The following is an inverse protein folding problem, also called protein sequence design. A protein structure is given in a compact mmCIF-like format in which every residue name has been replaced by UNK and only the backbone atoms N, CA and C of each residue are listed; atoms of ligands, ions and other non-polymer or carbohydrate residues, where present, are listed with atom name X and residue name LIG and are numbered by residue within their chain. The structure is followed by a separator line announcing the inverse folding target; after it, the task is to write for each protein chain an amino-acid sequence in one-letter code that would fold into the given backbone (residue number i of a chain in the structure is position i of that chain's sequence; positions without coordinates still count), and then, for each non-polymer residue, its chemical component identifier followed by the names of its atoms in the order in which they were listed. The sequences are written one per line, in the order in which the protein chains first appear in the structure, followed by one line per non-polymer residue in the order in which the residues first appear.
data_IF_701402587320
#
_entry.id   IF_701402587320
#
_cell.length_a   1.000
_cell.length_b   1.000
_cell.length_c   1.000
_cell.angle_alpha   90.00
_cell.angle_beta   90.00
_cell.angle_gamma   90.00
#
_symmetry.space_group_name_H-M   'P 1'
#
loop_
_entity.id
_entity.type
_entity.pdbx_description
1 polymer ?
#
# COMPACT_ATOMS: atom_id res chain seq x y z
N UNK A 1 -25.28 -9.83 -20.94
CA UNK A 1 -25.03 -9.97 -19.93
C UNK A 1 -24.12 -10.42 -19.51
N UNK A 2 -23.84 -11.69 -19.61
CA UNK A 2 -22.99 -12.64 -19.11
C UNK A 2 -21.71 -12.19 -19.27
N UNK A 3 -21.43 -11.68 -20.54
CA UNK A 3 -20.20 -11.02 -20.87
C UNK A 3 -20.10 -9.58 -20.64
N UNK A 4 -20.59 -8.86 -20.06
CA UNK A 4 -20.16 -7.64 -19.51
C UNK A 4 -19.26 -8.26 -17.55
N UNK A 5 -20.28 -8.85 -17.10
CA UNK A 5 -19.78 -9.50 -15.98
C UNK A 5 -18.37 -10.32 -16.12
N UNK A 6 -18.02 -10.78 -17.20
CA UNK A 6 -16.92 -11.37 -17.02
C UNK A 6 -15.71 -10.28 -17.67
N UNK A 7 -16.15 -9.19 -18.21
CA UNK A 7 -14.82 -8.14 -18.66
C UNK A 7 -15.27 -7.54 -17.28
N UNK A 8 -16.04 -7.23 -16.47
CA UNK A 8 -15.62 -6.49 -15.04
C UNK A 8 -14.74 -7.59 -14.10
N UNK A 9 -14.81 -9.11 -14.37
CA UNK A 9 -13.82 -9.96 -13.41
C UNK A 9 -12.84 -9.76 -14.14
N UNK A 10 -12.64 -9.74 -15.71
CA UNK A 10 -11.14 -9.58 -15.84
C UNK A 10 -10.52 -8.24 -15.68
N UNK A 11 -11.11 -7.32 -15.73
CA UNK A 11 -10.67 -5.82 -15.09
C UNK A 11 -10.05 -6.02 -13.96
N UNK A 12 -10.87 -6.61 -12.43
CA UNK A 12 -10.54 -6.80 -11.65
C UNK A 12 -9.29 -7.52 -10.98
N UNK A 13 -9.11 -8.30 -12.12
CA UNK A 13 -8.17 -9.15 -12.08
C UNK A 13 -6.49 -8.38 -12.87
N UNK A 14 -7.12 -7.40 -13.29
CA UNK A 14 -5.65 -7.13 -14.23
C UNK A 14 -4.75 -6.04 -13.26
N UNK A 15 -5.88 -5.13 -12.04
CA UNK A 15 -5.04 -4.32 -11.04
C UNK A 15 -4.10 -5.04 -10.03
N UNK A 16 -2.69 -4.92 -9.84
CA UNK A 16 -1.65 -5.40 -8.65
C UNK A 16 -2.23 -4.19 -7.66
N UNK A 17 -2.45 -5.18 -6.49
CA UNK A 17 -1.76 -4.40 -4.64
C UNK A 17 -0.46 -4.31 -4.68
N UNK A 18 0.28 -3.24 -4.24
CA UNK A 18 1.68 -2.85 -4.13
C UNK A 18 1.66 -2.41 -3.04
N UNK A 19 2.73 -2.61 -2.00
CA UNK A 19 2.90 -2.25 -0.63
C UNK A 19 4.07 -1.51 -1.20
N UNK A 20 4.37 0.16 -1.03
CA UNK A 20 5.70 0.22 -1.18
C UNK A 20 5.90 0.66 0.42
N UNK A 21 7.40 0.79 0.85
CA UNK A 21 8.34 1.32 1.80
C UNK A 21 8.34 3.02 1.48
N UNK A 22 8.02 3.68 2.52
CA UNK A 22 8.37 5.27 2.94
C UNK A 22 9.47 5.19 3.41
N UNK A 23 9.43 6.24 3.56
CA UNK A 23 10.89 6.97 4.48
C UNK A 23 10.59 6.04 5.97
N UNK A 24 9.31 5.86 6.50
CA UNK A 24 9.53 5.17 7.77
C UNK A 24 10.14 3.32 7.96
N UNK A 25 10.33 2.91 7.00
CA UNK A 25 11.62 2.11 6.85
C UNK A 25 12.47 2.12 7.71
N UNK A 26 13.30 3.53 7.58
CA UNK A 26 14.30 4.17 8.26
C UNK A 26 14.67 4.06 9.43
N UNK A 27 13.35 4.75 10.34
CA UNK A 27 12.11 4.73 11.58
C UNK A 27 12.06 3.56 12.54
N UNK A 28 11.69 2.55 11.27
CA UNK A 28 11.47 1.52 12.22
C UNK A 28 12.67 0.08 12.42
N UNK A 29 13.51 0.80 11.99
CA UNK A 29 14.94 0.09 12.49
C UNK A 29 15.03 -0.49 13.95
N UNK A 30 15.84 -1.59 14.03
CA UNK A 30 16.27 -2.45 13.39
C UNK A 30 15.25 -3.59 12.87
N UNK A 31 14.08 -4.15 13.22
CA UNK A 31 12.82 -4.16 12.62
C UNK A 31 12.66 -4.24 10.94
N UNK A 32 12.87 -3.48 10.42
CA UNK A 32 12.90 -3.45 9.31
C UNK A 32 14.25 -3.96 8.29
N UNK A 33 15.24 -4.51 8.99
CA UNK A 33 16.42 -4.92 8.44
C UNK A 33 16.30 -5.96 7.78
N UNK A 34 15.26 -6.71 8.32
CA UNK A 34 15.43 -8.15 7.49
C UNK A 34 13.95 -8.38 6.95
N UNK A 35 13.15 -7.02 6.73
CA UNK A 35 11.88 -7.07 6.34
C UNK A 35 11.48 -5.83 5.98
N UNK A 36 9.96 -6.07 4.57
CA UNK A 36 9.49 -4.58 4.39
C UNK A 36 8.75 -4.37 5.31
N UNK A 37 8.30 -2.89 5.78
CA UNK A 37 7.67 -2.60 6.73
C UNK A 37 6.19 -3.04 7.02
N UNK A 38 5.36 -3.93 5.55
CA UNK A 38 4.20 -4.74 5.60
C UNK A 38 4.37 -6.21 6.01
N UNK A 39 5.47 -6.65 6.78
CA UNK A 39 5.48 -7.71 7.88
C UNK A 39 5.65 -7.64 8.96
N UNK A 40 5.91 -6.48 9.46
CA UNK A 40 5.36 -5.69 10.84
C UNK A 40 4.08 -6.51 11.39
N UNK A 41 4.20 -7.18 12.84
CA UNK A 41 2.70 -7.39 13.01
C UNK A 41 2.59 -6.14 13.81
N UNK A 42 1.02 -5.87 13.93
CA UNK A 42 0.17 -5.10 14.71
C UNK A 42 -1.03 -5.56 15.18
N UNK A 43 -0.75 -5.58 16.17
CA UNK A 43 -2.05 -6.96 17.02
C UNK A 43 -1.54 -8.48 15.96
N UNK A 44 -2.40 -9.38 15.93
CA UNK A 44 -2.53 -10.67 15.41
C UNK A 44 -1.94 -10.72 13.99
N UNK A 45 -2.10 -9.32 13.16
CA UNK A 45 -2.16 -9.73 11.93
C UNK A 45 -1.01 -8.88 11.37
N UNK A 46 -0.02 -9.16 9.92
CA UNK A 46 1.08 -8.63 9.89
C UNK A 46 0.26 -6.90 8.74
N UNK A 47 0.50 -6.21 8.43
CA UNK A 47 0.18 -4.96 7.72
C UNK A 47 -0.67 -5.69 6.40
N UNK A 48 0.58 -6.39 5.98
CA UNK A 48 0.44 -7.34 4.68
C UNK A 48 -0.91 -8.36 5.12
N UNK A 49 -1.09 -8.75 5.55
CA UNK A 49 -2.10 -9.81 5.79
C UNK A 49 -3.41 -8.45 6.00
N UNK A 50 -3.43 -7.37 6.71
CA UNK A 50 -4.99 -6.71 6.65
C UNK A 50 -5.23 -6.19 5.45
N UNK A 51 -3.66 -5.82 4.62
CA UNK A 51 -4.62 -5.35 3.13
C UNK A 51 -4.62 -6.50 2.56
N UNK A 52 -4.36 -7.79 2.74
CA UNK A 52 -4.86 -8.87 1.41
C UNK A 52 -6.08 -9.51 1.80
N UNK A 53 -6.90 -9.04 3.39
CA UNK A 53 -8.00 -9.80 3.86
C UNK A 53 -8.86 -8.90 3.17
N UNK A 54 -8.81 -7.40 2.81
CA UNK A 54 -9.10 -6.25 2.36
C UNK A 54 -9.69 -6.11 1.05
N UNK A 55 -8.51 -6.51 0.19
CA UNK A 55 -8.87 -6.83 -1.02
C UNK A 55 -8.83 -8.16 -1.96
N UNK A 56 -8.97 -9.04 -0.77
CA UNK A 56 -9.42 -10.31 -1.41
C UNK A 56 -7.90 -11.08 -2.52
N UNK A 57 -6.72 -10.42 -1.97
CA UNK A 57 -6.17 -10.84 -3.05
C UNK A 57 -4.57 -10.49 -2.82
N UNK A 58 -3.30 -10.90 -3.33
CA UNK A 58 -2.47 -11.38 -2.45
C UNK A 58 -1.23 -10.07 -3.22
N UNK A 59 -0.43 -9.07 -2.00
CA UNK A 59 0.20 -8.08 -2.51
C UNK A 59 1.64 -8.45 -2.76
N UNK A 60 1.99 -7.26 -3.87
CA UNK A 60 3.29 -6.99 -4.48
C UNK A 60 4.26 -6.33 -3.39
N UNK A 61 5.47 -6.15 -3.23
CA UNK A 61 6.31 -5.55 -2.15
C UNK A 61 7.15 -4.21 -3.08
N UNK A 62 7.17 -3.20 -2.68
CA UNK A 62 8.36 -2.14 -3.28
C UNK A 62 8.88 -1.97 -1.91
N UNK A 63 10.42 -2.57 -1.59
CA UNK A 63 10.84 -2.74 -0.89
C UNK A 63 12.80 -2.34 -0.80
N UNK A 64 13.55 -2.04 -0.25
CA UNK A 64 14.49 -2.18 -0.35
C UNK A 64 15.61 -2.77 -1.26
N UNK A 65 16.32 -2.83 -2.68
CA UNK A 65 16.67 -3.61 -3.12
C UNK A 65 17.03 -4.92 -3.01
N UNK A 66 18.07 -5.20 -1.68
CA UNK A 66 18.55 -6.08 -0.80
C UNK A 66 16.98 -7.24 -0.36
N UNK A 67 16.17 -6.79 0.02
CA UNK A 67 15.16 -7.40 0.38
C UNK A 67 14.00 -7.91 -0.46
N UNK A 68 14.21 -7.19 -1.73
CA UNK A 68 13.66 -7.14 -3.06
C UNK A 68 13.41 -8.99 -3.33
N UNK A 69 14.49 -9.74 -3.52
CA UNK A 69 14.89 -11.09 -3.80
C UNK A 69 13.95 -11.71 -3.06
N UNK A 70 13.56 -11.77 -1.90
CA UNK A 70 12.59 -12.26 -0.79
C UNK A 70 11.71 -12.25 -0.74
N UNK A 71 10.89 -10.36 -1.20
CA UNK A 71 9.80 -9.94 -1.38
C UNK A 71 9.47 -9.28 -2.46
N UNK A 72 9.02 -10.24 -3.47
CA UNK A 72 9.14 -9.59 -4.65
C UNK A 72 8.33 -8.81 -5.37
N UNK A 73 8.34 -7.75 -6.36
CA UNK A 73 7.41 -6.81 -6.92
C UNK A 73 7.11 -7.41 -8.03
N UNK A 74 5.85 -7.38 -8.18
CA UNK A 74 4.89 -7.77 -9.49
C UNK A 74 4.34 -6.70 -9.73
N UNK A 75 4.14 -6.19 -11.02
CA UNK A 75 3.91 -5.11 -11.45
C UNK A 75 2.90 -5.80 -13.00
N UNK A 76 1.72 -5.23 -12.78
CA UNK A 76 0.54 -5.24 -14.29
C UNK A 76 0.26 -3.95 -14.50
N UNK A 77 -0.41 -3.75 -15.67
CA UNK A 77 -0.99 -2.51 -16.43
C UNK A 77 -1.26 -1.78 -15.76
N UNK A 78 -2.42 -1.97 -15.08
CA UNK A 78 -2.83 -0.84 -13.56
C UNK A 78 -2.44 -1.44 -12.45
N UNK A 79 -1.98 -0.45 -11.60
CA UNK A 79 -1.11 -0.57 -10.44
C UNK A 79 -1.79 0.01 -9.53
N UNK A 80 -2.34 -0.48 -7.94
CA UNK A 80 -2.57 0.67 -6.83
C UNK A 80 -1.21 0.43 -5.70
N UNK A 81 -0.68 1.31 -5.69
CA UNK A 81 0.30 1.78 -4.71
C UNK A 81 -0.21 1.83 -3.63
N UNK A 82 0.04 1.29 -1.90
CA UNK A 82 -0.30 1.62 -0.86
C UNK A 82 0.82 1.67 -0.07
N UNK A 83 1.19 2.86 1.00
CA UNK A 83 2.18 3.06 1.81
C UNK A 83 2.10 1.77 2.78
N UNK A 84 3.00 1.41 2.74
CA UNK A 84 3.16 0.03 3.52
C UNK A 84 2.97 0.36 5.26
N UNK A 85 3.61 1.17 5.87
CA UNK A 85 3.25 1.92 7.25
C UNK A 85 1.68 2.41 7.81
N UNK A 86 0.75 2.73 6.37
CA UNK A 86 -0.41 2.51 6.74
C UNK A 86 -1.27 1.14 6.96
N UNK A 87 -2.31 1.11 7.89
CA UNK A 87 -3.27 0.39 8.67
C UNK A 87 -4.61 0.47 7.32
N UNK A 88 -5.23 -0.61 7.28
CA UNK A 88 -6.36 -0.62 6.53
C UNK A 88 -7.65 -0.11 8.01
N UNK A 89 -8.57 0.87 6.95
CA UNK A 89 -10.26 0.74 7.59
C UNK A 89 -10.86 0.74 6.37
N UNK A 90 -12.63 0.72 7.08
CA UNK A 90 -13.25 0.56 6.24
C UNK A 90 -13.54 1.80 5.28
N UNK A 91 -13.48 3.21 6.03
CA UNK A 91 -13.39 4.11 5.01
C UNK A 91 -12.03 4.42 3.97
N UNK A 92 -10.89 4.26 4.49
CA UNK A 92 -9.48 4.46 3.68
C UNK A 92 -9.53 3.66 2.40
N UNK A 93 -9.97 2.39 3.29
CA UNK A 93 -10.45 1.12 1.61
C UNK A 93 -11.03 1.57 0.45
N UNK A 94 -12.41 2.36 1.29
CA UNK A 94 -13.18 3.18 0.13
C UNK A 94 -12.87 4.06 -0.85
N UNK A 95 -12.03 4.79 0.09
CA UNK A 95 -11.35 6.00 -0.52
C UNK A 95 -10.47 5.34 -1.59
N UNK A 96 -9.52 4.57 -1.16
CA UNK A 96 -8.51 3.72 -2.10
C UNK A 96 -8.95 3.20 -3.47
N UNK A 97 -10.27 2.80 -3.11
CA UNK A 97 -10.90 2.27 -4.30
C UNK A 97 -11.60 2.84 -4.82
N UNK A 98 -12.11 4.21 -4.66
CA UNK A 98 -12.54 5.26 -5.78
C UNK A 98 -11.48 5.76 -6.63
N UNK A 99 -10.07 5.50 -6.41
CA UNK A 99 -9.11 5.99 -7.39
C UNK A 99 -8.57 5.54 -8.74
N UNK A 100 -8.75 6.78 -9.41
CA UNK A 100 -8.75 6.90 -10.91
C UNK A 100 -6.82 6.34 -10.87
N UNK A 101 -6.53 6.24 -12.58
CA UNK A 101 -5.42 5.88 -12.77
C UNK A 101 -4.76 7.70 -13.08
N UNK A 102 -3.77 7.55 -12.37
CA UNK A 102 -2.92 9.03 -12.27
C UNK A 102 -3.05 9.66 -10.92
N UNK A 103 -4.34 9.03 -10.10
CA UNK A 103 -4.74 10.18 -9.13
C UNK A 103 -4.23 9.43 -7.64
N UNK A 104 -3.86 10.17 -6.90
CA UNK A 104 -3.12 10.01 -5.67
C UNK A 104 -3.75 10.34 -3.93
N UNK A 105 -3.84 9.59 -2.81
CA UNK A 105 -4.58 10.12 -1.72
C UNK A 105 -3.30 10.43 -1.26
N UNK A 106 -3.55 11.26 -0.59
CA UNK A 106 -2.63 12.29 0.43
C UNK A 106 -3.23 12.51 1.90
N UNK A 107 -2.52 12.37 3.12
CA UNK A 107 -2.95 13.30 4.06
C UNK A 107 -1.36 13.62 4.42
N UNK A 108 -1.76 15.65 4.37
CA UNK A 108 -0.76 16.27 5.05
C UNK A 108 0.54 15.85 4.04
N UNK A 109 1.76 15.55 4.39
CA UNK A 109 2.75 14.82 4.03
C UNK A 109 3.06 13.62 3.59
N UNK A 110 2.15 12.80 4.33
CA UNK A 110 1.99 11.61 3.59
C UNK A 110 0.80 10.83 2.77
N UNK A 111 1.70 10.49 2.11
CA UNK A 111 1.89 9.71 0.74
C UNK A 111 0.29 8.53 0.80
N UNK A 112 -0.74 8.34 1.06
CA UNK A 112 -1.28 6.88 1.36
C UNK A 112 -1.09 6.13 0.09
N UNK A 113 -1.90 6.12 -0.85
CA UNK A 113 -1.96 5.54 -2.03
C UNK A 113 -1.75 6.38 -3.21
N UNK A 114 -1.38 5.32 -4.17
CA UNK A 114 -1.64 6.08 -5.93
C UNK A 114 -1.79 5.18 -6.60
N UNK A 115 -2.69 5.37 -7.82
CA UNK A 115 -3.26 4.75 -8.80
C UNK A 115 -1.86 4.98 -9.98
N UNK A 116 -1.02 4.12 -10.50
CA UNK A 116 -0.59 4.42 -11.66
C UNK A 116 -0.86 2.94 -12.94
N UNK A 117 -0.05 3.42 -14.21
CA UNK A 117 0.81 2.48 -14.84
C UNK A 117 1.83 1.72 -14.59
N UNK A 118 2.15 0.72 -15.82
CA UNK A 118 3.26 0.27 -15.06
C UNK A 118 4.83 1.21 -15.48
N UNK A 119 4.41 2.25 -16.50
CA UNK A 119 5.61 2.57 -16.80
C UNK A 119 6.05 3.67 -15.62
N UNK A 120 5.09 4.37 -15.29
CA UNK A 120 5.04 5.12 -13.75
C UNK A 120 5.54 4.08 -12.49
N UNK A 121 5.69 2.86 -12.52
CA UNK A 121 6.02 1.98 -11.22
C UNK A 121 7.57 2.67 -11.77
N UNK A 122 7.87 1.79 -12.69
CA UNK A 122 9.04 1.99 -13.24
C UNK A 122 10.09 3.19 -12.03
N UNK A 123 9.89 4.60 -12.64
CA UNK A 123 10.41 5.48 -12.36
C UNK A 123 9.42 6.28 -10.55
N UNK A 124 8.57 5.43 -9.91
CA UNK A 124 8.14 6.02 -8.50
C UNK A 124 9.05 5.79 -7.94
N UNK A 125 9.74 6.97 -7.19
CA UNK A 125 10.18 6.84 -5.91
C UNK A 125 9.60 7.28 -4.41
N UNK A 126 9.26 5.67 -3.77
CA UNK A 126 9.03 5.83 -2.46
C UNK A 126 8.93 7.00 -1.77
N UNK A 127 10.05 7.58 -1.58
CA UNK A 127 10.40 8.91 -1.18
C UNK A 127 9.74 10.26 -1.26
N UNK A 128 9.62 10.27 -2.34
CA UNK A 128 9.22 11.63 -3.00
C UNK A 128 7.80 11.47 -2.76
N UNK A 129 6.97 12.59 -3.38
CA UNK A 129 5.47 12.79 -3.55
C UNK A 129 5.41 12.80 -5.58
N UNK A 130 4.24 11.84 -5.89
CA UNK A 130 4.89 11.75 -7.46
C UNK A 130 3.92 13.30 -8.10
N UNK A 131 4.26 13.07 -9.20
CA UNK A 131 3.34 14.58 -9.61
C UNK A 131 1.99 13.89 -10.47
N UNK A 132 1.40 13.88 -9.20
CA UNK A 132 -0.34 13.09 -9.81
C UNK A 132 -1.55 13.93 -9.25
N UNK A 133 -2.08 13.86 -9.72
CA UNK A 133 -3.78 14.44 -9.05
C UNK A 133 -3.82 14.27 -7.70
N UNK A 134 -4.00 15.17 -7.14
CA UNK A 134 -3.71 15.20 -5.08
C UNK A 134 -5.27 14.79 -4.77
N UNK A 135 -5.88 14.04 -3.89
CA UNK A 135 -6.88 14.14 -3.13
C UNK A 135 -6.25 13.97 -1.73
N UNK A 136 -7.10 14.69 -1.18
CA UNK A 136 -6.90 15.09 0.53
C UNK A 136 -8.11 13.77 1.06
N UNK A 137 -7.19 12.97 2.19
CA UNK A 137 -8.12 12.08 3.07
C UNK A 137 -7.90 13.06 4.48
N UNK A 138 -9.32 13.22 5.01
CA UNK A 138 -9.85 14.17 6.08
C UNK A 138 -10.20 12.75 7.40
N UNK A 139 -10.10 11.61 6.86
CA UNK A 139 -10.42 10.23 8.07
C UNK A 139 -9.35 10.34 8.81
N UNK A 140 -9.51 9.47 9.59
CA UNK A 140 -8.87 8.84 10.80
C UNK A 140 -7.59 7.41 9.94
N UNK A 141 -6.76 7.53 10.66
CA UNK A 141 -6.11 6.17 9.62
C UNK A 141 -4.77 5.58 11.16
N UNK A 142 -4.84 4.77 10.88
CA UNK A 142 -3.20 4.05 12.11
C UNK A 142 -2.30 4.05 10.87
N UNK A 143 -0.94 4.92 12.09
CA UNK A 143 0.15 4.57 10.80
C UNK A 143 1.33 4.11 11.92
N UNK A 144 2.37 3.55 11.04
CA UNK A 144 3.15 2.74 11.98
C UNK A 144 4.67 3.38 11.80
N UNK A 145 5.05 4.53 12.64
CA UNK A 145 6.09 4.93 12.18
C UNK A 145 7.66 4.77 12.59
N UNK A 146 7.26 4.43 14.25
CA UNK A 146 7.97 3.77 15.25
C UNK A 146 8.23 2.70 15.85
N UNK A 147 8.70 2.31 16.35
CA UNK A 147 8.72 0.79 16.82
C UNK A 147 7.93 0.65 17.69
N UNK A 148 7.52 1.57 18.93
CA UNK A 148 6.68 1.48 19.90
C UNK A 148 5.54 1.80 19.45
N UNK A 149 4.97 2.42 17.84
CA UNK A 149 3.68 2.22 17.28
C UNK A 149 3.28 0.79 17.44
N UNK A 150 3.98 -0.35 17.52
CA UNK A 150 3.56 -1.51 17.36
C UNK A 150 2.72 -1.90 18.79
N UNK A 151 3.54 -1.43 19.94
CA UNK A 151 3.12 -2.32 20.89
C UNK A 151 1.79 -0.90 21.31
N UNK A 152 1.62 -0.23 20.90
CA UNK A 152 0.34 1.30 21.65
C UNK A 152 -0.58 0.78 20.76
N UNK A 153 -0.55 0.36 19.44
CA UNK A 153 -1.31 0.11 18.74
C UNK A 153 -2.36 -1.20 18.79
N UNK A 154 -1.54 -2.18 19.16
CA UNK A 154 -2.00 -3.36 19.17
C UNK A 154 -3.62 -3.78 19.52
N UNK A 155 -4.16 -2.48 20.87
CA UNK A 155 -5.24 -2.83 20.75
C UNK A 155 -6.70 -1.96 19.95
N UNK A 156 -5.81 -1.00 19.42
CA UNK A 156 -7.05 -0.71 18.09
C UNK A 156 -6.69 -1.43 16.81
N UNK A 157 -6.12 -2.69 16.32
CA UNK A 157 -6.21 -3.49 15.30
C UNK A 157 -6.41 -5.04 15.57
#
# INVERSE_FOLDING_TARGET
MMHLLLLCANIKHTMKIILFDDKSWGTLRPLTFTRPISELRVGILTIREKWEKRFGDKVAYLTKDYLQEKFPLSVEDDNLLINSSVCPNDELVQKISSLQAGEMLLQGDCLIAVRMGIQDVATFDPMTVPDFTRKEYTGEFTRVVYPYHLFSLNARE
#
